data_IF_656218978531
#
_entry.id   IF_656218978531
#
_cell.length_a   1.000
_cell.length_b   1.000
_cell.length_c   1.000
_cell.angle_alpha   90.00
_cell.angle_beta   90.00
_cell.angle_gamma   90.00
#
_symmetry.space_group_name_H-M   'P 1'
#
loop_
_entity.id
_entity.type
_entity.pdbx_description
1 polymer ?
#
# COMPACT_ATOMS: atom_id res chain seq x y z
N UNK A 1 -5.78 -6.22 -25.58
CA UNK A 1 -5.01 -6.53 -24.76
C UNK A 1 -4.56 -7.69 -25.48
N UNK A 2 -3.57 -8.50 -25.16
CA UNK A 2 -3.03 -10.03 -25.35
C UNK A 2 -1.81 -10.04 -24.26
N UNK A 3 -2.36 -11.41 -23.95
CA UNK A 3 -1.66 -11.96 -22.70
C UNK A 3 -0.91 -13.12 -23.26
N UNK A 4 0.76 -13.05 -22.81
CA UNK A 4 1.39 -14.42 -22.86
C UNK A 4 1.68 -15.63 -21.92
N UNK A 5 1.51 -16.57 -21.69
CA UNK A 5 1.87 -17.41 -20.59
C UNK A 5 2.83 -18.19 -21.01
N UNK A 6 3.55 -18.48 -20.01
CA UNK A 6 5.14 -19.55 -19.70
C UNK A 6 4.00 -20.48 -19.52
N UNK A 7 5.26 -21.91 -19.90
CA UNK A 7 4.98 -23.05 -20.06
C UNK A 7 4.16 -23.67 -18.48
N UNK A 8 4.27 -23.19 -17.77
CA UNK A 8 3.57 -23.69 -16.08
C UNK A 8 2.14 -22.91 -16.43
N UNK A 9 1.70 -22.37 -17.88
CA UNK A 9 0.26 -21.52 -17.38
C UNK A 9 0.00 -20.13 -16.55
N UNK A 10 1.46 -19.77 -16.24
CA UNK A 10 1.81 -18.30 -15.65
C UNK A 10 2.16 -17.01 -16.73
N UNK A 11 1.29 -16.14 -16.55
CA UNK A 11 1.63 -14.87 -17.67
C UNK A 11 2.63 -14.58 -17.33
N UNK A 12 3.60 -14.06 -18.48
CA UNK A 12 4.95 -13.79 -18.08
C UNK A 12 4.94 -12.57 -19.27
N UNK A 13 3.69 -12.16 -20.13
CA UNK A 13 3.72 -10.72 -20.11
C UNK A 13 2.30 -10.13 -20.71
N UNK A 14 2.07 -9.26 -20.45
CA UNK A 14 1.32 -8.31 -21.12
C UNK A 14 0.93 -7.11 -22.11
N UNK A 15 0.23 -7.48 -22.89
CA UNK A 15 0.52 -6.55 -24.06
C UNK A 15 -0.57 -5.47 -24.87
N UNK A 16 -0.89 -4.08 -24.36
CA UNK A 16 -1.75 -3.33 -25.47
C UNK A 16 -1.40 -2.58 -26.20
N UNK A 17 -2.19 -3.32 -27.78
CA UNK A 17 -1.77 -2.85 -29.06
C UNK A 17 -2.13 -1.52 -29.26
N UNK A 18 -1.02 -0.93 -29.76
CA UNK A 18 -1.20 0.89 -29.93
C UNK A 18 -1.31 1.97 -29.37
N UNK A 19 -1.21 1.36 -27.60
CA UNK A 19 -1.64 2.10 -26.69
C UNK A 19 -0.42 3.21 -26.16
N UNK A 20 0.69 3.50 -27.00
CA UNK A 20 1.70 4.33 -26.92
C UNK A 20 0.78 5.84 -27.73
N UNK A 21 1.63 6.70 -26.91
CA UNK A 21 0.96 8.50 -27.94
C UNK A 21 1.48 8.29 -29.24
N UNK A 22 2.62 7.35 -29.62
CA UNK A 22 3.33 6.83 -30.85
C UNK A 22 2.48 5.80 -31.70
N UNK A 23 1.35 5.07 -30.69
CA UNK A 23 0.50 4.11 -32.03
C UNK A 23 1.70 2.93 -31.50
N UNK A 24 2.66 2.71 -30.71
CA UNK A 24 3.18 1.40 -30.57
C UNK A 24 2.81 0.69 -29.59
N UNK A 25 3.22 -1.01 -29.32
CA UNK A 25 2.53 -1.69 -28.30
C UNK A 25 3.31 -1.04 -26.72
N UNK A 26 2.48 -1.34 -25.97
CA UNK A 26 2.54 -1.35 -24.43
C UNK A 26 2.53 -2.64 -23.94
N UNK A 27 4.51 -3.08 -23.59
CA UNK A 27 4.39 -4.11 -22.87
C UNK A 27 5.28 -4.51 -21.55
N UNK A 28 4.22 -4.82 -20.69
CA UNK A 28 4.29 -5.21 -18.73
C UNK A 28 4.82 -6.91 -19.17
N UNK A 29 5.89 -6.35 -18.81
CA UNK A 29 6.58 -7.59 -18.19
C UNK A 29 6.26 -8.20 -16.85
N UNK A 30 6.01 -9.57 -16.65
CA UNK A 30 5.66 -10.47 -15.53
C UNK A 30 6.54 -11.35 -15.12
N UNK A 31 7.43 -11.11 -14.00
CA UNK A 31 8.27 -11.70 -13.69
C UNK A 31 7.74 -12.55 -11.88
N UNK A 32 8.39 -13.66 -11.26
CA UNK A 32 8.10 -14.22 -10.18
C UNK A 32 9.24 -14.25 -9.13
N UNK A 33 8.58 -14.02 -8.28
CA UNK A 33 9.62 -14.81 -7.45
C UNK A 33 9.84 -16.35 -6.29
N UNK A 34 10.23 -16.83 -5.74
CA UNK A 34 10.80 -17.92 -5.32
C UNK A 34 9.05 -18.75 -5.13
N UNK A 35 8.41 -18.09 -4.45
CA UNK A 35 6.93 -18.49 -4.03
C UNK A 35 6.00 -17.99 -5.33
N UNK A 36 6.28 -18.18 -6.52
CA UNK A 36 5.32 -17.80 -7.80
C UNK A 36 4.11 -17.10 -7.22
N UNK A 37 4.64 -14.84 -6.71
CA UNK A 37 4.44 -14.07 -6.36
C UNK A 37 4.46 -13.09 -7.72
N UNK A 38 3.55 -12.98 -8.29
CA UNK A 38 4.14 -11.87 -9.66
C UNK A 38 4.13 -10.29 -9.34
N UNK A 39 3.32 -10.10 -7.86
CA UNK A 39 3.74 -8.91 -7.01
C UNK A 39 4.27 -8.17 -6.67
N UNK A 40 5.34 -9.11 -6.07
CA UNK A 40 6.40 -9.00 -5.47
C UNK A 40 7.32 -8.14 -6.57
N UNK A 41 8.10 -8.31 -7.78
CA UNK A 41 8.32 -7.07 -8.83
C UNK A 41 7.23 -6.92 -9.55
N UNK A 42 6.41 -5.74 -9.35
CA UNK A 42 5.56 -4.93 -10.24
C UNK A 42 6.48 -4.03 -11.54
N UNK A 43 6.75 -4.85 -12.63
CA UNK A 43 7.32 -4.05 -13.36
C UNK A 43 6.45 -3.05 -14.26
N UNK A 44 7.33 -2.42 -14.59
CA UNK A 44 6.48 -0.99 -15.53
C UNK A 44 6.08 -1.11 -16.52
N UNK A 45 5.62 -0.17 -17.78
CA UNK A 45 4.88 -0.88 -18.97
C UNK A 45 6.40 -0.42 -19.68
N UNK A 46 6.26 -0.75 -20.91
CA UNK A 46 7.11 -0.07 -21.88
C UNK A 46 6.74 -0.23 -23.30
N UNK A 47 7.28 1.05 -24.19
CA UNK A 47 6.69 0.85 -25.56
C UNK A 47 7.72 0.44 -26.42
N UNK A 48 7.20 -0.88 -26.93
CA UNK A 48 7.64 -1.87 -27.81
C UNK A 48 8.39 -1.10 -28.93
N UNK A 49 9.16 -1.60 -29.99
CA UNK A 49 9.69 -1.15 -31.20
C UNK A 49 9.02 -1.66 -32.06
N UNK A 50 8.50 -3.17 -31.75
CA UNK A 50 7.51 -3.85 -32.64
C UNK A 50 6.02 -3.65 -32.41
N UNK A 51 5.41 -3.71 -33.21
CA UNK A 51 3.79 -3.35 -32.88
C UNK A 51 3.20 -4.43 -33.82
N UNK A 52 1.75 -4.90 -33.11
CA UNK A 52 0.79 -6.07 -33.73
C UNK A 52 0.37 -6.91 -32.46
N UNK A 53 0.67 -6.89 -31.23
CA UNK A 53 0.67 -7.79 -29.94
C UNK A 53 1.76 -8.96 -29.95
N UNK A 54 2.96 -9.03 -31.05
CA UNK A 54 3.68 -10.02 -31.01
C UNK A 54 4.57 -10.22 -29.96
N UNK A 55 4.50 -11.06 -29.20
CA UNK A 55 5.61 -11.23 -27.86
C UNK A 55 6.65 -11.65 -28.19
N UNK A 56 7.18 -10.52 -27.27
CA UNK A 56 8.36 -9.89 -27.11
C UNK A 56 9.91 -10.83 -26.46
N UNK A 57 10.63 -11.71 -26.80
CA UNK A 57 11.38 -12.41 -26.38
C UNK A 57 12.42 -12.23 -25.50
N UNK A 58 12.19 -11.06 -24.79
CA UNK A 58 13.25 -10.15 -23.81
C UNK A 58 12.75 -9.43 -23.69
N UNK A 59 11.41 -9.77 -22.83
CA UNK A 59 10.52 -8.40 -21.94
C UNK A 59 11.19 -7.25 -21.18
N UNK A 60 11.85 -8.19 -20.19
CA UNK A 60 12.55 -7.50 -18.92
C UNK A 60 13.99 -6.88 -19.88
N UNK A 61 14.60 -7.56 -20.48
CA UNK A 61 15.65 -6.65 -21.04
C UNK A 61 15.58 -5.46 -21.74
N UNK A 62 14.23 -5.72 -22.65
CA UNK A 62 13.84 -4.51 -23.60
C UNK A 62 13.25 -3.39 -22.61
N UNK A 63 12.57 -3.74 -21.35
CA UNK A 63 12.10 -2.94 -20.33
C UNK A 63 13.14 -2.10 -19.41
N UNK A 64 13.99 -2.71 -18.98
CA UNK A 64 15.56 -1.80 -18.68
C UNK A 64 16.10 -1.21 -19.79
N UNK A 65 16.27 -1.26 -21.07
CA UNK A 65 16.77 -0.60 -22.17
C UNK A 65 16.09 0.49 -22.11
N UNK A 66 15.00 0.56 -22.43
CA UNK A 66 14.14 1.21 -22.47
C UNK A 66 13.89 2.61 -21.51
N UNK A 67 14.16 2.20 -20.29
CA UNK A 67 14.33 3.39 -19.20
C UNK A 67 15.72 3.62 -19.05
N UNK A 68 16.82 3.05 -19.17
CA UNK A 68 18.12 3.18 -19.30
C UNK A 68 18.33 3.99 -20.38
N UNK A 69 17.49 4.24 -21.41
CA UNK A 69 17.83 5.45 -22.74
C UNK A 69 17.07 6.69 -22.12
N UNK A 70 15.70 6.61 -21.05
CA UNK A 70 15.09 7.56 -20.60
C UNK A 70 15.99 8.66 -19.19
N UNK A 71 16.41 7.84 -18.09
CA UNK A 71 16.54 8.15 -17.15
C UNK A 71 17.89 7.37 -16.95
N UNK A 72 18.81 6.99 -17.45
CA UNK A 72 20.15 6.62 -16.96
C UNK A 72 19.83 4.69 -16.59
N UNK A 73 21.67 4.22 -16.44
CA UNK A 73 21.83 2.90 -16.60
C UNK A 73 21.36 2.57 -14.95
N UNK A 74 21.37 3.28 -13.97
CA UNK A 74 21.04 3.18 -12.43
C UNK A 74 19.81 2.72 -12.44
N UNK A 75 18.98 4.04 -12.73
CA UNK A 75 17.10 3.90 -12.58
C UNK A 75 16.79 2.84 -13.36
N UNK A 76 17.22 2.68 -14.22
CA UNK A 76 16.41 1.26 -15.37
C UNK A 76 16.51 0.13 -14.54
N UNK A 77 17.63 0.11 -13.49
CA UNK A 77 17.69 -1.27 -12.75
C UNK A 77 16.42 -1.81 -11.80
N UNK A 78 15.71 -0.55 -11.57
CA UNK A 78 14.70 -0.23 -10.77
C UNK A 78 13.28 -0.15 -11.29
N UNK A 79 13.34 -0.26 -12.42
CA UNK A 79 12.06 0.54 -13.16
C UNK A 79 10.39 -1.12 -12.93
N UNK A 80 10.74 -1.13 -11.41
CA UNK A 80 9.47 -1.79 -10.87
C UNK A 80 9.16 -1.44 -9.24
N UNK A 81 8.08 -1.85 -9.20
CA UNK A 81 7.60 -1.54 -7.35
C UNK A 81 8.18 -3.01 -7.16
N UNK A 82 8.55 -3.14 -6.05
CA UNK A 82 8.92 -4.32 -4.98
C UNK A 82 8.30 -4.05 -4.04
N UNK A 83 8.02 -5.09 -3.40
CA UNK A 83 7.31 -5.29 -1.83
C UNK A 83 8.25 -6.72 -1.85
N UNK A 84 8.23 -6.94 -0.56
CA UNK A 84 9.28 -7.54 0.70
C UNK A 84 8.17 -8.25 1.92
N UNK A 85 7.91 -9.41 1.68
CA UNK A 85 6.80 -10.05 2.00
C UNK A 85 7.68 -10.44 3.58
N UNK A 86 6.63 -10.48 4.61
CA UNK A 86 7.15 -11.69 5.84
C UNK A 86 7.33 -12.62 5.94
N UNK A 87 8.38 -13.58 6.45
CA UNK A 87 8.54 -14.15 6.44
C UNK A 87 7.12 -15.57 6.77
N UNK A 88 6.36 -15.46 7.09
CA UNK A 88 4.83 -16.14 7.48
C UNK A 88 4.01 -16.45 6.68
N UNK A 89 2.93 -17.48 6.62
CA UNK A 89 2.13 -18.08 5.89
C UNK A 89 1.25 -17.22 5.23
N UNK A 90 0.82 -15.99 6.62
CA UNK A 90 0.12 -14.75 6.11
C UNK A 90 0.67 -13.67 4.43
N UNK A 91 1.75 -13.87 4.57
CA UNK A 91 2.32 -13.57 3.18
C UNK A 91 2.08 -11.78 2.86
N UNK A 92 2.12 -10.99 4.36
CA UNK A 92 1.70 -9.43 4.23
C UNK A 92 3.05 -9.10 3.90
N UNK A 93 2.58 -7.28 3.46
CA UNK A 93 4.24 -6.37 2.75
C UNK A 93 4.69 -6.14 4.17
N UNK A 94 5.57 -6.16 4.17
CA UNK A 94 7.34 -5.74 5.49
C UNK A 94 7.50 -4.63 5.00
N UNK A 95 7.96 -4.58 3.43
CA UNK A 95 8.35 -3.39 2.85
C UNK A 95 8.19 -3.20 1.13
N UNK A 96 7.98 -1.69 0.71
CA UNK A 96 7.61 -1.43 -0.46
C UNK A 96 8.61 -0.18 -1.40
N UNK A 97 9.38 -0.65 -2.21
CA UNK A 97 10.26 0.77 -2.83
C UNK A 97 8.87 0.65 -3.98
N UNK A 98 9.06 2.41 -4.12
CA UNK A 98 8.67 2.37 -5.65
C UNK A 98 9.74 2.43 -7.14
N UNK A 99 9.51 2.58 -8.21
CA UNK A 99 10.22 2.52 -9.48
C UNK A 99 11.06 3.96 -8.80
N UNK A 100 12.26 3.12 -9.78
CA UNK A 100 13.86 4.41 -9.61
C UNK A 100 13.76 5.28 -8.04
N UNK A 101 12.99 4.59 -7.05
CA UNK A 101 13.36 5.71 -5.83
C UNK A 101 14.34 5.15 -5.03
N UNK A 102 15.42 6.12 -5.09
CA UNK A 102 16.79 5.76 -4.34
C UNK A 102 17.23 7.18 -3.62
N UNK A 103 17.87 6.72 -2.61
CA UNK A 103 18.17 8.29 -1.30
C UNK A 103 19.96 7.47 -1.43
N UNK A 104 20.77 9.02 -1.43
CA UNK A 104 21.93 8.17 -1.58
C UNK A 104 22.60 6.93 -1.84
N UNK A 105 22.50 6.13 -2.91
CA UNK A 105 22.28 5.02 -3.60
C UNK A 105 22.08 3.57 -3.12
N UNK A 106 20.93 4.06 -2.17
CA UNK A 106 20.45 2.91 -1.15
C UNK A 106 19.01 2.82 -2.04
N UNK A 107 18.30 1.59 -2.08
CA UNK A 107 16.72 1.45 -2.00
C UNK A 107 16.10 2.39 -0.38
N UNK A 108 15.28 3.16 -0.89
CA UNK A 108 14.09 3.66 0.04
C UNK A 108 12.68 2.74 0.18
N UNK A 109 12.31 2.43 1.40
CA UNK A 109 11.31 1.65 2.07
C UNK A 109 10.69 2.58 2.01
N UNK A 110 8.60 2.26 1.93
CA UNK A 110 7.74 2.70 3.01
C UNK A 110 7.95 1.32 3.70
N UNK A 111 7.80 1.00 5.08
CA UNK A 111 7.91 0.09 5.76
C UNK A 111 6.40 -0.26 6.47
N UNK A 112 6.05 -1.69 6.65
CA UNK A 112 4.87 -1.64 7.35
C UNK A 112 5.21 -2.95 8.61
N UNK A 113 4.51 -2.49 9.71
CA UNK A 113 4.76 -3.39 10.67
C UNK A 113 2.99 -3.38 11.15
N UNK A 114 2.69 -4.93 11.54
CA UNK A 114 1.50 -5.22 12.13
C UNK A 114 1.38 -5.61 13.38
N UNK A 115 0.70 -4.91 14.46
CA UNK A 115 0.64 -5.50 15.51
C UNK A 115 -1.10 -5.49 15.77
N UNK A 116 -1.44 -5.12 17.23
CA UNK A 116 -2.91 -5.35 17.83
C UNK A 116 -2.75 -3.57 18.28
N UNK A 117 -3.74 -2.80 19.17
CA UNK A 117 -3.95 -2.28 20.04
C UNK A 117 -3.35 -2.73 21.32
N UNK A 118 -2.99 -1.11 21.97
CA UNK A 118 -2.62 -1.84 23.80
C UNK A 118 -3.67 -1.26 24.48
N UNK A 119 -3.64 -1.67 25.70
CA UNK A 119 -4.77 -1.22 26.74
C UNK A 119 -4.96 0.17 26.50
N UNK A 120 -5.97 0.87 26.73
CA UNK A 120 -6.39 2.53 26.96
C UNK A 120 -5.64 2.98 25.74
N UNK A 121 -5.54 2.94 24.44
CA UNK A 121 -5.02 2.78 23.50
C UNK A 121 -5.71 3.71 22.46
N UNK A 122 -6.89 3.11 22.20
CA UNK A 122 -7.86 3.66 21.05
C UNK A 122 -9.47 3.65 22.05
N UNK A 123 -9.66 4.93 22.03
CA UNK A 123 -11.39 5.08 22.23
C UNK A 123 -12.24 4.18 21.82
N UNK A 124 -13.17 3.87 22.73
CA UNK A 124 -14.27 3.07 21.90
C UNK A 124 -15.54 4.17 21.71
N UNK A 125 -15.89 4.54 20.40
CA UNK A 125 -16.47 6.27 20.53
C UNK A 125 -17.25 4.77 19.48
N UNK A 126 -18.98 5.24 19.87
CA UNK A 126 -20.09 4.80 19.11
C UNK A 126 -21.46 5.73 19.20
N UNK A 127 -22.11 5.13 18.10
CA UNK A 127 -23.72 6.30 18.00
C UNK A 127 -24.98 5.68 18.55
N UNK A 128 -25.21 6.89 19.66
CA UNK A 128 -25.98 6.62 20.48
C UNK A 128 -27.76 6.38 19.72
N UNK A 129 -28.50 6.72 20.97
CA UNK A 129 -29.41 5.94 20.57
C UNK A 129 -30.81 6.93 19.15
N UNK A 130 -30.18 8.43 19.70
CA UNK A 130 -30.56 9.38 19.14
C UNK A 130 -29.93 9.71 18.19
N UNK A 131 -28.27 9.19 17.83
CA UNK A 131 -27.79 9.67 16.82
C UNK A 131 -26.50 9.82 17.39
N UNK A 132 -26.29 10.54 18.53
CA UNK A 132 -25.78 11.32 19.43
C UNK A 132 -24.10 10.35 19.50
N UNK A 133 -22.83 11.10 19.93
CA UNK A 133 -22.00 10.75 19.86
C UNK A 133 -21.34 10.19 21.30
N UNK A 134 -21.10 8.69 21.65
CA UNK A 134 -21.14 7.88 23.12
C UNK A 134 -19.45 7.64 23.24
N UNK A 135 -18.79 7.83 24.09
CA UNK A 135 -18.12 7.28 24.38
C UNK A 135 -18.18 6.02 25.66
N UNK A 136 -18.06 4.83 25.20
CA UNK A 136 -18.15 3.65 25.88
C UNK A 136 -16.52 3.43 26.82
N UNK A 137 -15.68 4.14 26.88
CA UNK A 137 -13.97 4.06 27.29
C UNK A 137 -12.86 3.96 26.14
N UNK A 138 -12.31 2.97 26.36
CA UNK A 138 -11.46 2.17 25.50
C UNK A 138 -11.63 1.06 24.82
N UNK A 139 -11.65 0.40 23.90
CA UNK A 139 -11.13 -0.72 22.88
C UNK A 139 -10.54 -1.41 23.92
N UNK A 140 -10.61 -3.06 24.33
CA UNK A 140 -10.37 -3.96 25.11
C UNK A 140 -8.32 -4.54 24.34
N UNK A 141 -7.33 -4.48 25.18
CA UNK A 141 -6.21 -5.34 23.93
C UNK A 141 -6.16 -5.61 23.62
N UNK A 142 -5.97 -6.02 22.18
CA UNK A 142 -5.89 -7.64 21.62
C UNK A 142 -6.81 -7.19 20.61
N UNK A 143 -7.95 -6.32 20.81
CA UNK A 143 -9.66 -6.20 20.08
C UNK A 143 -9.18 -5.42 18.59
N UNK A 144 -8.31 -4.57 18.56
CA UNK A 144 -8.33 -4.05 17.13
C UNK A 144 -6.63 -4.38 16.32
N UNK A 145 -6.82 -4.58 14.88
CA UNK A 145 -5.84 -4.58 14.19
C UNK A 145 -5.00 -3.21 13.73
N UNK A 146 -3.91 -3.17 14.36
CA UNK A 146 -3.12 -2.13 13.86
C UNK A 146 -2.34 -2.02 12.91
N UNK A 147 -2.63 -1.39 11.84
CA UNK A 147 -1.25 -1.78 10.66
C UNK A 147 -0.49 0.09 11.20
N UNK A 148 0.98 0.12 11.29
CA UNK A 148 1.98 1.12 11.43
C UNK A 148 2.71 0.88 9.87
N UNK A 149 2.30 2.38 9.69
CA UNK A 149 2.97 2.71 7.72
C UNK A 149 4.51 3.66 8.38
N UNK A 150 5.60 3.29 8.19
CA UNK A 150 6.63 4.62 8.24
C UNK A 150 7.27 4.62 6.38
N UNK A 151 7.00 6.21 6.19
CA UNK A 151 7.62 6.70 4.85
C UNK A 151 8.81 6.71 4.70
N UNK A 152 9.24 6.70 3.73
CA UNK A 152 10.89 7.02 3.68
C UNK A 152 11.61 8.47 4.08
N UNK A 153 10.97 8.98 4.27
CA UNK A 153 11.10 10.49 5.47
C UNK A 153 10.99 10.03 6.38
N UNK A 154 10.43 8.87 7.44
CA UNK A 154 10.60 8.19 8.60
C UNK A 154 8.97 8.95 9.58
N UNK A 155 7.90 9.23 8.42
CA UNK A 155 7.03 10.02 9.51
C UNK A 155 5.86 8.56 9.93
N UNK A 156 5.42 8.48 10.37
CA UNK A 156 4.64 7.29 10.78
C UNK A 156 3.32 7.19 11.23
N UNK A 157 2.23 6.35 10.59
CA UNK A 157 0.90 6.24 10.46
C UNK A 157 1.03 4.99 11.20
N UNK A 158 -0.17 4.93 11.99
CA UNK A 158 -1.15 3.91 12.47
C UNK A 158 -2.44 3.84 12.26
N UNK A 159 -3.05 2.83 11.62
CA UNK A 159 -4.55 2.83 11.12
C UNK A 159 -5.02 1.30 11.91
N UNK A 160 -5.74 1.93 12.80
CA UNK A 160 -6.71 0.96 13.69
C UNK A 160 -7.77 0.51 13.17
N UNK A 161 -7.87 -1.30 12.92
CA UNK A 161 -9.15 -1.36 12.32
C UNK A 161 -9.72 -2.49 12.88
N UNK A 162 -11.47 -2.50 13.05
CA UNK A 162 -12.26 -3.72 13.82
C UNK A 162 -11.71 -4.84 13.14
N UNK A 163 -12.97 -5.82 13.55
CA UNK A 163 -12.67 -7.15 12.89
C UNK A 163 -13.37 -7.22 11.87
N UNK A 164 -14.50 -6.41 11.22
CA UNK A 164 -14.80 -6.13 9.91
C UNK A 164 -13.66 -5.59 9.09
N UNK A 165 -13.02 -4.72 9.51
CA UNK A 165 -12.11 -4.34 8.21
C UNK A 165 -12.37 -2.66 8.37
N UNK A 166 -13.00 -2.07 9.83
CA UNK A 166 -13.58 -0.66 9.17
C UNK A 166 -12.43 -0.18 10.20
N UNK A 167 -11.87 0.98 9.74
CA UNK A 167 -10.75 2.07 10.18
C UNK A 167 -11.37 2.75 11.57
N UNK A 168 -11.22 2.58 12.55
CA UNK A 168 -11.85 3.32 13.85
C UNK A 168 -11.04 4.66 14.19
N UNK A 169 -9.66 4.60 13.88
CA UNK A 169 -8.66 5.61 13.97
C UNK A 169 -7.69 5.77 13.38
N UNK A 170 -7.11 6.71 12.88
CA UNK A 170 -6.01 7.02 12.38
C UNK A 170 -5.14 7.98 12.79
N UNK A 171 -3.76 7.49 13.51
CA UNK A 171 -3.15 8.64 13.94
C UNK A 171 -1.89 8.63 13.26
N UNK A 172 -1.27 10.05 13.39
CA UNK A 172 -0.38 10.14 12.94
C UNK A 172 0.96 10.98 14.13
N UNK A 173 1.89 11.65 13.93
CA UNK A 173 1.92 12.32 14.82
C UNK A 173 3.08 13.89 14.61
N UNK A 174 2.96 14.24 15.04
CA UNK A 174 4.00 15.67 15.36
C UNK A 174 4.81 16.07 16.33
N UNK A 175 6.24 15.67 16.18
CA UNK A 175 7.25 16.00 16.77
C UNK A 175 6.75 14.61 18.08
N UNK A 176 6.44 13.53 18.27
CA UNK A 176 6.31 12.36 18.99
C UNK A 176 4.81 12.57 19.59
N UNK A 177 3.98 14.06 19.17
CA UNK A 177 2.60 13.85 19.71
C UNK A 177 1.50 12.97 18.70
N UNK A 178 0.60 12.67 19.28
CA UNK A 178 -1.01 11.63 18.55
C UNK A 178 -1.00 12.61 18.07
N UNK A 179 -1.43 12.49 16.46
CA UNK A 179 -2.71 13.38 15.84
C UNK A 179 -3.73 12.60 15.76
N UNK A 180 -4.82 12.16 16.36
CA UNK A 180 -5.93 11.34 16.22
C UNK A 180 -7.03 11.58 15.30
N UNK A 181 -7.31 10.95 14.09
CA UNK A 181 -8.74 11.38 13.43
C UNK A 181 -9.84 10.07 13.67
N UNK A 182 -10.67 9.92 14.58
CA UNK A 182 -11.92 8.97 14.38
C UNK A 182 -12.79 8.71 13.63
N UNK A 183 -13.04 7.55 13.36
CA UNK A 183 -14.25 7.07 12.51
C UNK A 183 -15.09 6.38 13.45
N UNK A 184 -16.41 6.49 13.24
CA UNK A 184 -17.51 6.32 14.11
C UNK A 184 -18.35 5.88 13.61
N UNK A 185 -18.91 4.14 13.63
CA UNK A 185 -20.06 3.39 12.70
C UNK A 185 -21.27 3.63 13.66
N UNK A 186 -22.32 3.70 13.02
CA UNK A 186 -23.80 3.15 13.20
C UNK A 186 -23.51 1.50 13.05
N UNK A 187 -24.77 0.86 14.04
CA UNK A 187 -24.86 -0.56 13.76
C UNK A 187 -25.23 -1.33 12.34
N UNK A 188 -25.52 -0.16 11.25
CA UNK A 188 -25.39 -1.06 9.76
C UNK A 188 -23.90 -0.79 9.16
N UNK A 189 -22.76 -0.66 9.77
CA UNK A 189 -21.91 -0.28 9.58
C UNK A 189 -21.73 1.09 8.30
N UNK A 190 -22.34 2.25 8.69
CA UNK A 190 -22.45 3.19 7.99
C UNK A 190 -21.10 4.61 8.66
N UNK A 191 -20.80 4.96 7.92
CA UNK A 191 -20.19 6.14 8.97
C UNK A 191 -20.41 7.31 9.13
N UNK A 192 -20.45 7.52 10.72
CA UNK A 192 -21.61 8.67 10.72
C UNK A 192 -21.13 9.72 11.45
N UNK A 193 -19.81 10.01 11.90
CA UNK A 193 -18.67 10.88 12.91
C UNK A 193 -17.68 10.56 12.27
N UNK A 194 -17.03 11.60 11.59
CA UNK A 194 -15.70 11.92 11.40
C UNK A 194 -14.87 13.11 12.58
N UNK A 195 -14.11 12.45 13.23
CA UNK A 195 -13.73 13.35 14.81
C UNK A 195 -12.34 13.95 14.04
N UNK A 196 -11.91 15.16 13.69
CA UNK A 196 -10.76 15.57 13.68
C UNK A 196 -10.09 15.74 14.53
N UNK A 197 -8.59 15.86 14.71
CA UNK A 197 -7.78 16.03 15.64
C UNK A 197 -8.08 17.02 16.60
N UNK A 198 -8.11 17.86 16.45
CA UNK A 198 -8.99 18.83 16.98
C UNK A 198 -9.95 18.43 18.07
N UNK A 199 -10.94 17.66 17.59
CA UNK A 199 -12.34 17.26 18.07
C UNK A 199 -11.96 16.14 18.76
N UNK A 200 -10.81 15.77 18.11
CA UNK A 200 -10.05 14.36 19.40
C UNK A 200 -9.66 14.73 20.92
N UNK A 201 -8.59 16.15 20.58
CA UNK A 201 -7.68 16.75 21.90
C UNK A 201 -9.31 17.18 22.63
N UNK A 202 -10.24 17.59 22.10
CA UNK A 202 -11.71 18.16 22.86
C UNK A 202 -12.09 17.13 23.88
N UNK A 203 -12.41 15.87 22.95
CA UNK A 203 -13.08 14.77 24.28
C UNK A 203 -12.09 14.50 25.01
N UNK A 204 -10.54 14.66 24.24
CA UNK A 204 -9.83 14.39 26.29
C UNK A 204 -10.30 14.50 27.45
N UNK A 205 -10.62 16.18 26.98
CA UNK A 205 -10.49 17.23 28.14
C UNK A 205 -12.05 16.90 29.09
N UNK A 206 -12.84 16.18 28.34
CA UNK A 206 -14.77 16.17 28.83
C UNK A 206 -14.86 15.15 29.54
N UNK A 207 -13.88 13.84 29.68
CA UNK A 207 -14.00 12.45 29.80
C UNK A 207 -13.57 12.26 30.81
N UNK A 208 -12.89 13.06 31.80
CA UNK A 208 -11.89 13.29 32.78
C UNK A 208 -13.02 13.68 33.78
#
# INVERSE_FOLDING_TARGET
DVAYYNGLGLPEQSIQIAASPDGRDLVTPIGYDALLREDAKSYLSYAARSSGGRKQASALTNQQAFYGTLYGQADAQRSFTEKVYEASPLGRVRKQALPGYMKDFEVVYTEFDYRTNDTDEVRWLAVGVDGELVCEGCHDAGTLSCTVTTDPDGHVVQSFTDGLGRTLLSRTFDDDEPIDTYFVYDDYGRLRWVITPEGSYLLSDSLT
#
